data_IF_896218410607
#
_entry.id   IF_896218410607
#
_cell.length_a   1.000
_cell.length_b   1.000
_cell.length_c   1.000
_cell.angle_alpha   90.00
_cell.angle_beta   90.00
_cell.angle_gamma   90.00
#
_symmetry.space_group_name_H-M   'P 1'
#
loop_
_entity.id
_entity.type
_entity.pdbx_description
1 polymer ?
#
# COMPACT_ATOMS: atom_id res chain seq x y z
N UNK A 1 2.58 10.01 -28.93
CA UNK A 1 2.26 9.33 -27.49
C UNK A 1 2.32 10.75 -26.93
N UNK A 2 1.43 10.95 -26.11
CA UNK A 2 1.37 11.77 -24.67
C UNK A 2 2.00 10.61 -23.79
N UNK A 3 2.17 11.52 -22.44
CA UNK A 3 2.85 10.84 -21.09
C UNK A 3 1.50 10.43 -20.40
N UNK A 4 0.08 10.48 -20.69
CA UNK A 4 -0.76 9.66 -19.94
C UNK A 4 -1.25 8.60 -21.08
N UNK A 5 -1.12 8.36 -22.48
CA UNK A 5 -1.22 7.40 -23.67
C UNK A 5 -0.57 6.67 -23.19
N UNK A 6 1.22 6.93 -23.17
CA UNK A 6 1.63 6.01 -22.89
C UNK A 6 1.93 4.98 -22.07
N UNK A 7 2.20 5.78 -20.73
CA UNK A 7 2.20 5.24 -19.56
C UNK A 7 0.84 4.65 -19.32
N UNK A 8 -0.49 4.79 -19.60
CA UNK A 8 -1.20 3.78 -19.61
C UNK A 8 -1.14 2.73 -20.32
N UNK A 9 -1.10 2.84 -21.82
CA UNK A 9 -0.41 1.50 -22.27
C UNK A 9 0.55 0.81 -21.58
N UNK A 10 1.73 1.24 -21.30
CA UNK A 10 2.55 0.40 -20.39
C UNK A 10 1.89 -0.29 -19.51
N UNK A 11 1.22 0.68 -18.44
CA UNK A 11 0.91 -0.05 -17.14
C UNK A 11 -0.06 -1.24 -17.68
N UNK A 12 -0.91 -1.42 -18.84
CA UNK A 12 -1.84 -2.10 -19.10
C UNK A 12 -1.22 -3.71 -19.98
N UNK A 13 -0.16 -3.42 -20.55
CA UNK A 13 0.45 -4.18 -21.43
C UNK A 13 1.74 -4.77 -20.46
N UNK A 14 2.48 -4.19 -20.08
CA UNK A 14 4.24 -4.61 -19.66
C UNK A 14 3.49 -5.13 -17.65
N UNK A 15 2.97 -3.87 -16.80
CA UNK A 15 2.57 -4.46 -15.54
C UNK A 15 1.56 -4.49 -14.82
N UNK A 16 0.31 -4.65 -15.37
CA UNK A 16 -0.78 -4.98 -14.80
C UNK A 16 -1.18 -6.65 -14.75
N UNK A 17 -0.37 -7.25 -15.57
CA UNK A 17 -0.70 -8.89 -15.63
C UNK A 17 0.47 -9.20 -14.09
N UNK A 18 1.55 -8.82 -14.24
CA UNK A 18 1.91 -9.21 -13.09
C UNK A 18 1.83 -8.85 -11.90
N UNK A 19 1.46 -7.75 -11.66
CA UNK A 19 1.68 -6.92 -10.58
C UNK A 19 -0.01 -7.51 -9.55
N UNK A 20 0.02 -7.55 -8.19
CA UNK A 20 -0.71 -8.01 -6.89
C UNK A 20 -2.20 -6.97 -7.01
N UNK A 21 -3.14 -7.14 -6.74
CA UNK A 21 -4.64 -6.21 -6.76
C UNK A 21 -4.00 -4.76 -6.16
N UNK A 22 -3.59 -4.76 -4.83
CA UNK A 22 -3.24 -3.98 -3.87
C UNK A 22 -2.09 -2.70 -4.90
N UNK A 23 -0.85 -3.43 -5.48
CA UNK A 23 -0.44 -2.56 -5.85
C UNK A 23 -1.04 -1.95 -7.44
N UNK A 24 -1.70 -2.56 -8.03
CA UNK A 24 -2.51 -2.40 -9.09
C UNK A 24 -2.88 -0.90 -8.54
N UNK A 25 -4.31 -1.18 -7.73
CA UNK A 25 -4.62 -0.06 -7.35
C UNK A 25 -3.34 1.42 -6.77
N UNK A 26 -2.52 0.83 -5.98
CA UNK A 26 -1.27 2.18 -5.39
C UNK A 26 -1.14 2.85 -7.23
N UNK A 27 -0.27 1.68 -8.46
CA UNK A 27 -0.36 2.15 -9.57
C UNK A 27 -1.32 3.60 -10.32
N UNK A 28 -2.59 2.89 -10.02
CA UNK A 28 -4.02 3.55 -10.46
C UNK A 28 -4.07 4.71 -9.80
N UNK A 29 -4.21 4.86 -8.47
CA UNK A 29 -4.14 6.27 -7.54
C UNK A 29 -2.40 6.87 -8.02
N UNK A 30 -1.71 6.87 -8.31
CA UNK A 30 -0.41 7.57 -8.52
C UNK A 30 -0.74 8.22 -9.90
N UNK A 31 -1.02 7.10 -10.93
CA UNK A 31 -1.54 7.80 -12.35
C UNK A 31 -2.40 8.58 -11.76
N UNK A 32 -4.00 8.43 -11.88
CA UNK A 32 -4.79 9.13 -11.98
C UNK A 32 -4.91 10.50 -11.11
N UNK A 33 -4.52 10.16 -10.20
CA UNK A 33 -4.74 11.13 -9.21
C UNK A 33 -3.69 12.47 -9.12
N UNK A 34 -2.72 11.94 -9.75
CA UNK A 34 -1.06 12.57 -9.67
C UNK A 34 -0.48 12.90 -10.78
N UNK A 35 0.00 12.06 -11.54
CA UNK A 35 0.76 11.86 -12.89
C UNK A 35 0.01 12.75 -14.08
N UNK A 36 -0.86 12.02 -14.25
CA UNK A 36 -1.87 12.39 -15.73
C UNK A 36 -2.27 13.75 -15.17
N UNK A 37 -2.98 14.72 -14.07
CA UNK A 37 -2.93 15.82 -13.74
C UNK A 37 -2.00 16.89 -14.29
N UNK A 38 -0.66 16.53 -13.71
CA UNK A 38 0.38 17.58 -13.86
C UNK A 38 1.31 17.01 -15.34
N UNK A 39 1.32 16.15 -15.65
CA UNK A 39 2.40 15.77 -17.32
C UNK A 39 1.55 15.40 -17.58
N UNK A 40 0.22 14.47 -17.72
CA UNK A 40 -0.43 13.87 -18.97
C UNK A 40 -0.66 14.33 -20.11
N UNK A 41 -1.03 15.29 -20.24
CA UNK A 41 -0.82 15.85 -22.16
C UNK A 41 0.81 16.41 -22.67
N UNK A 42 1.44 16.14 -22.40
CA UNK A 42 2.86 16.65 -22.24
C UNK A 42 3.20 15.24 -23.37
N UNK A 43 3.45 15.56 -24.33
CA UNK A 43 4.18 14.72 -25.60
C UNK A 43 5.39 14.10 -24.80
N UNK A 44 5.71 12.85 -25.70
CA UNK A 44 6.82 11.97 -24.73
C UNK A 44 8.09 12.72 -25.18
N UNK A 45 8.31 13.50 -26.47
CA UNK A 45 9.36 13.82 -27.11
C UNK A 45 9.90 15.29 -26.78
N UNK A 46 8.72 15.74 -26.02
CA UNK A 46 8.59 17.38 -25.44
C UNK A 46 8.78 17.16 -23.79
N UNK A 47 8.59 15.63 -23.36
CA UNK A 47 9.28 15.91 -22.14
C UNK A 47 10.51 15.75 -21.36
N UNK A 48 10.96 17.37 -19.89
CA UNK A 48 12.21 17.34 -20.18
C UNK A 48 12.53 17.22 -18.50
N UNK A 49 13.58 16.84 -17.91
CA UNK A 49 13.77 16.73 -17.05
C UNK A 49 13.61 17.81 -16.01
N UNK A 50 13.26 19.41 -16.31
CA UNK A 50 13.22 20.11 -15.20
C UNK A 50 11.51 20.15 -15.77
N UNK A 51 11.23 19.51 -16.03
CA UNK A 51 9.21 19.78 -16.55
C UNK A 51 8.67 18.81 -15.23
N UNK A 52 9.37 17.83 -15.07
CA UNK A 52 9.28 16.16 -14.46
C UNK A 52 9.34 16.53 -13.05
N UNK A 53 11.11 17.36 -12.75
CA UNK A 53 11.72 17.78 -11.48
C UNK A 53 10.47 19.00 -11.19
N UNK A 54 9.74 19.76 -11.50
CA UNK A 54 8.77 20.75 -11.23
C UNK A 54 7.91 20.04 -10.35
N UNK A 55 7.40 19.49 -10.92
CA UNK A 55 5.78 18.18 -11.15
C UNK A 55 6.10 17.63 -9.91
N UNK A 56 7.05 16.93 -9.96
CA UNK A 56 7.56 16.36 -8.74
C UNK A 56 7.70 17.43 -7.45
N UNK A 57 8.13 18.34 -7.45
CA UNK A 57 8.16 19.18 -6.20
C UNK A 57 6.91 20.39 -6.04
N UNK A 58 6.38 20.24 -6.94
CA UNK A 58 4.79 20.76 -6.43
C UNK A 58 4.02 19.29 -6.02
N UNK A 59 4.42 18.43 -6.39
CA UNK A 59 3.41 17.31 -5.84
C UNK A 59 3.35 16.86 -4.31
N UNK A 60 4.79 17.56 -3.63
CA UNK A 60 5.88 17.23 -2.72
C UNK A 60 4.87 18.22 -1.90
N UNK A 61 4.74 19.22 -2.27
CA UNK A 61 4.30 20.51 -1.42
C UNK A 61 2.92 20.35 -1.44
N UNK A 62 1.97 20.33 -2.24
CA UNK A 62 0.41 20.77 -2.19
C UNK A 62 -0.05 19.68 -3.22
N UNK A 63 0.64 18.44 -3.32
CA UNK A 63 -0.19 17.30 -3.69
C UNK A 63 -1.50 16.31 -3.51
N UNK A 64 -1.26 17.05 -1.97
CA UNK A 64 -2.44 16.14 -0.83
C UNK A 64 -4.38 15.95 -2.24
N UNK A 65 -4.96 15.77 -2.30
CA UNK A 65 -5.91 15.41 -3.18
C UNK A 65 -6.80 15.35 -1.82
N UNK A 66 -7.81 16.51 -1.70
CA UNK A 66 -9.26 16.79 -0.92
C UNK A 66 -10.37 15.43 -1.30
N UNK A 67 -10.11 14.30 -0.80
CA UNK A 67 -11.44 13.37 -0.57
C UNK A 67 -12.90 13.80 0.03
N UNK A 68 -12.30 14.60 0.91
CA UNK A 68 -13.65 15.60 1.94
C UNK A 68 -13.91 16.58 1.65
N UNK A 69 -14.28 17.28 0.89
CA UNK A 69 -14.40 18.92 0.85
C UNK A 69 -14.89 19.34 2.32
N UNK A 70 -15.52 18.86 3.30
CA UNK A 70 -15.80 19.23 4.13
C UNK A 70 -15.17 19.24 5.20
N UNK A 71 -13.73 18.68 5.18
CA UNK A 71 -12.64 18.82 5.61
C UNK A 71 -11.60 19.36 5.95
N UNK A 72 -11.33 20.66 6.49
CA UNK A 72 -10.21 21.21 5.80
C UNK A 72 -9.28 20.15 5.89
N UNK A 73 -7.66 20.45 5.32
CA UNK A 73 -6.29 19.43 5.24
C UNK A 73 -5.85 20.09 5.70
N UNK A 74 -5.13 19.73 6.73
CA UNK A 74 -4.32 20.47 7.93
C UNK A 74 -2.80 20.39 7.37
N UNK A 75 -2.69 19.95 6.42
CA UNK A 75 -1.32 19.15 5.22
C UNK A 75 -1.48 19.32 4.36
N UNK A 76 -1.16 20.23 3.14
CA UNK A 76 -1.12 19.74 1.54
C UNK A 76 -0.50 19.19 1.19
N UNK A 77 0.91 18.45 1.60
CA UNK A 77 1.56 17.88 1.36
C UNK A 77 1.86 16.15 1.14
N UNK A 78 2.10 15.94 -0.17
CA UNK A 78 2.02 14.27 -0.41
C UNK A 78 3.27 13.89 0.67
N UNK A 79 2.83 12.45 0.71
CA UNK A 79 3.85 11.84 2.00
C UNK A 79 5.25 11.20 0.48
N UNK A 80 6.30 11.53 0.98
CA UNK A 80 7.63 10.86 0.53
C UNK A 80 7.37 9.45 -0.26
N UNK A 81 6.76 9.11 0.27
CA UNK A 81 6.36 7.80 0.05
C UNK A 81 5.99 7.53 -1.81
N UNK A 82 4.85 8.35 -1.67
CA UNK A 82 3.81 8.18 -2.99
C UNK A 82 5.05 9.00 -3.62
N UNK A 83 5.22 10.23 -3.30
CA UNK A 83 6.03 11.02 -4.15
C UNK A 83 7.26 10.03 -5.37
N UNK A 84 7.97 9.34 -4.23
CA UNK A 84 8.79 8.30 -5.02
C UNK A 84 8.04 7.29 -5.49
N UNK A 85 7.00 7.22 -5.33
CA UNK A 85 6.08 5.96 -6.37
C UNK A 85 5.67 6.65 -7.09
N UNK A 86 5.66 7.68 -7.66
CA UNK A 86 5.13 8.16 -8.87
C UNK A 86 6.31 8.65 -9.65
N UNK A 87 7.56 8.94 -9.17
CA UNK A 87 8.52 9.24 -9.85
C UNK A 87 8.74 8.13 -10.13
N UNK A 88 8.72 6.75 -9.51
CA UNK A 88 9.36 5.40 -9.71
C UNK A 88 8.54 4.79 -11.05
N UNK A 89 7.41 4.93 -10.94
CA UNK A 89 6.56 4.82 -12.11
C UNK A 89 6.50 5.50 -13.15
N UNK A 90 7.19 6.69 -13.56
CA UNK A 90 7.32 7.84 -15.26
C UNK A 90 9.05 6.88 -15.19
N UNK A 91 9.67 7.05 -13.87
CA UNK A 91 11.05 6.31 -14.66
C UNK A 91 10.65 5.12 -15.41
N UNK A 92 10.23 4.05 -14.54
CA UNK A 92 10.21 2.92 -15.49
C UNK A 92 9.15 2.74 -16.51
N UNK A 93 8.45 3.44 -16.75
CA UNK A 93 7.31 3.78 -17.80
C UNK A 93 8.32 4.16 -19.15
N UNK A 94 9.43 5.16 -18.55
CA UNK A 94 9.85 6.25 -20.11
C UNK A 94 11.40 5.14 -19.93
N UNK A 95 11.83 4.19 -19.35
CA UNK A 95 12.64 3.70 -19.30
C UNK A 95 12.36 2.03 -20.59
N UNK A 96 10.42 2.11 -20.35
CA UNK A 96 10.19 1.56 -21.80
C UNK A 96 10.25 1.77 -22.83
N UNK A 97 10.17 2.89 -22.62
CA UNK A 97 9.29 4.18 -23.76
C UNK A 97 11.04 3.99 -24.85
N UNK A 98 12.40 4.19 -24.23
CA UNK A 98 13.04 4.07 -24.87
C UNK A 98 13.88 3.08 -25.47
N UNK A 99 13.52 1.74 -24.58
CA UNK A 99 13.75 0.70 -25.42
C UNK A 99 12.51 0.41 -26.40
N UNK A 100 11.39 0.46 -26.49
CA UNK A 100 10.69 0.93 -27.65
C UNK A 100 10.93 1.86 -28.73
N UNK A 101 12.09 2.47 -28.17
CA UNK A 101 12.64 3.55 -29.45
C UNK A 101 11.73 5.39 -29.44
N UNK A 102 10.73 5.00 -28.81
CA UNK A 102 9.69 6.19 -28.50
C UNK A 102 10.62 7.42 -27.92
N UNK A 103 11.77 6.95 -27.36
CA UNK A 103 12.42 8.30 -26.94
C UNK A 103 13.87 7.86 -26.85
N UNK A 104 14.61 9.06 -27.12
CA UNK A 104 16.53 8.52 -27.12
C UNK A 104 16.88 8.47 -25.93
N UNK A 105 16.52 8.98 -24.46
CA UNK A 105 16.79 9.17 -23.48
C UNK A 105 15.47 9.25 -22.34
N UNK A 106 15.53 8.87 -21.40
CA UNK A 106 14.73 8.99 -20.25
C UNK A 106 14.94 9.98 -19.37
N UNK A 107 14.01 11.10 -19.35
CA UNK A 107 14.24 12.35 -19.01
C UNK A 107 14.26 12.38 -17.18
N UNK A 108 13.55 11.13 -16.37
CA UNK A 108 13.46 10.92 -15.72
C UNK A 108 14.48 10.21 -14.83
N UNK A 109 15.36 9.78 -15.46
CA UNK A 109 16.35 9.14 -15.09
C UNK A 109 17.08 9.90 -13.82
N UNK A 110 17.30 11.30 -13.70
CA UNK A 110 17.96 11.96 -13.05
C UNK A 110 17.10 13.06 -11.98
N UNK A 111 15.82 12.98 -12.18
CA UNK A 111 14.91 13.88 -10.83
C UNK A 111 15.34 13.07 -9.57
N UNK A 112 15.00 13.65 -8.81
CA UNK A 112 15.07 13.66 -7.54
C UNK A 112 13.98 13.63 -6.66
N UNK A 113 13.13 12.68 -5.74
CA UNK A 113 12.31 12.47 -4.97
C UNK A 113 12.40 12.79 -3.33
N UNK A 114 12.08 13.36 -2.56
CA UNK A 114 11.94 13.65 -1.50
C UNK A 114 12.20 12.22 -0.88
N UNK A 115 13.55 12.56 0.37
CA UNK A 115 13.96 11.49 1.10
C UNK A 115 12.25 11.18 2.16
N UNK A 116 12.13 9.53 2.45
CA UNK A 116 11.57 9.08 3.67
C UNK A 116 12.63 9.09 4.53
N UNK A 117 11.97 9.94 5.75
CA UNK A 117 12.33 9.78 7.14
C UNK A 117 12.02 8.67 8.04
N UNK A 118 12.80 7.63 8.36
CA UNK A 118 12.17 6.45 9.20
C UNK A 118 11.65 6.97 10.52
N UNK A 119 10.34 7.03 10.51
CA UNK A 119 9.89 7.52 12.27
C UNK A 119 9.88 6.23 12.38
N UNK A 120 10.38 6.69 13.99
CA UNK A 120 10.30 5.08 15.26
C UNK A 120 8.65 4.75 15.22
N UNK A 121 8.35 3.65 14.85
CA UNK A 121 7.16 3.27 15.33
C UNK A 121 6.90 3.01 16.76
N UNK A 122 5.51 3.80 17.16
CA UNK A 122 5.19 3.43 18.45
C UNK A 122 5.11 2.11 18.75
N UNK A 123 5.19 1.88 19.78
CA UNK A 123 4.52 0.13 20.35
C UNK A 123 3.79 0.73 21.32
N UNK A 124 2.29 -0.51 21.92
CA UNK A 124 1.64 0.01 22.64
C UNK A 124 2.25 -0.25 24.08
N UNK A 125 2.41 0.79 25.27
CA UNK A 125 3.24 0.50 26.42
C UNK A 125 2.60 -1.08 27.19
N UNK A 126 3.35 -1.26 27.75
CA UNK A 126 2.62 -2.44 28.98
C UNK A 126 1.60 -2.16 29.81
N UNK A 127 1.66 -0.85 30.26
CA UNK A 127 1.05 -0.11 30.63
C UNK A 127 -0.72 -0.06 30.46
N UNK A 128 -0.83 0.65 29.41
CA UNK A 128 -1.80 0.52 28.68
C UNK A 128 -2.49 -0.82 27.90
N UNK A 129 -2.02 -1.93 28.10
CA UNK A 129 -2.89 -3.50 27.64
C UNK A 129 -3.63 -3.67 28.15
N UNK A 130 -3.73 -3.22 29.77
CA UNK A 130 -4.90 -4.21 30.05
C UNK A 130 -5.77 -2.78 30.15
N UNK A 131 -6.13 -1.33 30.17
CA UNK A 131 -7.34 -0.75 29.34
C UNK A 131 -7.50 -0.70 28.03
N UNK A 132 -6.57 -1.30 27.03
CA UNK A 132 -7.04 -1.45 25.90
C UNK A 132 -7.73 -2.91 25.71
N UNK A 133 -7.39 -3.47 26.41
CA UNK A 133 -8.04 -5.10 26.43
C UNK A 133 -9.59 -4.89 27.28
N UNK A 134 -9.90 -3.82 28.32
CA UNK A 134 -10.91 -3.14 28.19
C UNK A 134 -11.91 -3.01 27.66
N UNK A 135 -11.34 -2.02 26.67
CA UNK A 135 -12.81 -1.23 26.27
C UNK A 135 -12.61 -2.42 25.01
N UNK A 136 -11.39 -2.94 24.29
CA UNK A 136 -12.28 -3.84 23.44
C UNK A 136 -13.00 -5.11 23.47
N UNK A 137 -13.10 -5.52 25.13
CA UNK A 137 -14.24 -5.83 25.82
C UNK A 137 -15.23 -5.39 25.36
N UNK A 138 -15.58 -4.09 26.02
CA UNK A 138 -16.81 -3.26 25.47
C UNK A 138 -17.58 -3.16 24.41
N UNK A 139 -16.57 -2.89 23.30
CA UNK A 139 -17.19 -3.12 22.28
C UNK A 139 -16.96 -4.32 21.21
N UNK A 140 -17.24 -5.41 22.52
CA UNK A 140 -17.40 -6.46 21.61
C UNK A 140 -16.06 -7.40 20.54
N UNK A 141 -14.94 -6.59 20.64
CA UNK A 141 -13.71 -6.96 19.45
C UNK A 141 -12.70 -7.39 20.66
N UNK A 142 -13.29 -7.81 22.03
CA UNK A 142 -12.09 -8.58 22.39
C UNK A 142 -11.16 -9.70 22.02
N UNK A 143 -11.82 -10.78 21.49
CA UNK A 143 -11.27 -12.10 21.16
C UNK A 143 -10.24 -11.87 19.95
N UNK A 144 -10.92 -11.05 18.76
CA UNK A 144 -9.96 -11.01 17.63
C UNK A 144 -8.60 -9.89 17.92
N UNK A 145 -8.87 -8.96 18.87
CA UNK A 145 -7.45 -8.04 19.25
C UNK A 145 -6.71 -8.53 20.40
N UNK A 146 -7.40 -9.57 21.32
CA UNK A 146 -6.35 -10.50 22.16
C UNK A 146 -5.89 -11.65 21.60
N UNK A 147 -6.44 -11.97 20.45
CA UNK A 147 -5.57 -12.89 19.29
C UNK A 147 -4.37 -12.19 18.78
N UNK A 148 -4.76 -11.03 17.67
CA UNK A 148 -3.46 -10.00 17.75
C UNK A 148 -2.27 -10.11 18.37
N UNK A 149 -2.72 -9.37 19.53
CA UNK A 149 -1.52 -9.53 20.66
C UNK A 149 -0.74 -10.45 21.06
N UNK A 150 -1.49 -11.79 21.37
CA UNK A 150 -1.09 -12.42 21.80
C UNK A 150 -0.28 -13.29 20.86
N UNK A 151 -0.37 -13.43 19.31
CA UNK A 151 0.35 -14.07 17.96
C UNK A 151 0.70 -13.07 16.99
N UNK A 152 0.36 -12.17 16.80
CA UNK A 152 1.17 -11.17 15.92
C UNK A 152 1.01 -11.29 14.77
N UNK A 153 -0.23 -11.81 14.69
CA UNK A 153 -0.98 -11.84 13.85
C UNK A 153 -0.92 -10.18 12.68
N UNK A 154 -1.19 -10.01 11.27
CA UNK A 154 -1.38 -8.97 10.65
C UNK A 154 -3.15 -8.84 10.79
N UNK A 155 -3.11 -8.09 10.63
CA UNK A 155 -5.06 -7.32 10.66
C UNK A 155 -5.65 -8.31 9.46
N UNK A 156 -4.70 -8.13 8.37
CA UNK A 156 -5.11 -8.88 7.15
C UNK A 156 -5.21 -9.97 7.26
N UNK A 157 -4.60 -11.29 7.86
CA UNK A 157 -4.73 -12.43 8.38
C UNK A 157 -5.63 -12.55 9.44
N UNK A 158 -5.75 -12.06 10.54
CA UNK A 158 -6.51 -12.37 11.24
C UNK A 158 -8.03 -12.00 11.16
N UNK A 159 -7.85 -10.82 9.83
CA UNK A 159 -9.84 -10.87 9.52
C UNK A 159 -10.24 -12.10 8.26
N UNK A 160 -9.01 -12.59 7.97
CA UNK A 160 -8.81 -13.89 6.95
C UNK A 160 -9.39 -15.46 7.60
N UNK A 161 -9.17 -14.91 8.85
CA UNK A 161 -9.25 -16.82 9.87
C UNK A 161 -10.76 -17.10 9.60
N UNK A 162 -10.57 -18.23 9.59
CA UNK A 162 -12.20 -19.03 9.65
C UNK A 162 -11.94 -20.34 11.12
N UNK A 163 -12.58 -20.57 11.61
CA UNK A 163 -13.00 -21.66 12.47
C UNK A 163 -12.15 -22.80 11.96
N UNK A 164 -12.20 -23.48 10.91
CA UNK A 164 -11.12 -24.66 10.56
C UNK A 164 -9.78 -24.45 10.42
N UNK A 165 -9.61 -23.12 10.67
CA UNK A 165 -7.85 -22.82 10.90
C UNK A 165 -7.63 -23.11 12.18
N UNK A 166 -8.31 -22.99 13.50
CA UNK A 166 -7.69 -23.81 14.68
C UNK A 166 -7.82 -25.08 14.52
N UNK A 167 -7.00 -25.29 15.05
CA UNK A 167 -7.20 -26.72 15.75
C UNK A 167 -7.34 -26.32 17.38
N UNK A 168 -8.35 -27.03 17.91
CA UNK A 168 -8.23 -26.91 19.23
C UNK A 168 -7.54 -28.20 20.44
N UNK A 169 -7.28 -28.67 19.91
CA UNK A 169 -6.72 -30.30 20.56
C UNK A 169 -5.58 -30.07 20.33
N UNK A 170 -4.62 -29.75 19.34
CA UNK A 170 -3.56 -29.28 19.15
C UNK A 170 -2.86 -27.80 19.67
N UNK A 171 -3.90 -26.96 19.91
CA UNK A 171 -3.47 -25.41 20.49
C UNK A 171 -2.85 -24.63 18.59
N UNK A 172 -3.42 -25.47 17.64
CA UNK A 172 -2.38 -24.57 16.65
C UNK A 172 -3.53 -23.67 16.06
N UNK A 173 -3.01 -22.67 15.29
CA UNK A 173 -3.63 -21.65 13.85
C UNK A 173 -2.64 -21.95 12.61
N UNK A 174 -3.25 -22.25 11.52
CA UNK A 174 -3.04 -22.15 10.33
C UNK A 174 -3.32 -20.54 9.85
N UNK A 175 -2.11 -20.19 9.24
CA UNK A 175 -2.17 -18.58 8.66
C UNK A 175 -1.77 -19.09 7.32
N UNK A 176 -2.77 -18.98 5.95
CA UNK A 176 -2.75 -19.46 4.73
C UNK A 176 -3.34 -18.37 4.02
N UNK A 177 -3.95 -17.23 4.65
CA UNK A 177 -4.58 -16.69 3.95
C UNK A 177 -4.72 -14.78 4.51
N UNK A 178 -4.86 -14.03 3.65
CA UNK A 178 -5.06 -12.60 4.06
C UNK A 178 -5.59 -11.90 2.99
N UNK A 179 -6.80 -11.08 4.04
CA UNK A 179 -7.97 -9.89 3.32
C UNK A 179 -7.79 -8.72 3.34
N UNK A 180 -7.99 -8.20 1.81
CA UNK A 180 -7.40 -6.75 1.73
C UNK A 180 -8.92 -6.00 1.45
N UNK A 181 -9.06 -4.92 1.34
CA UNK A 181 -9.82 -4.30 0.47
C UNK A 181 -9.28 -3.53 -0.50
N UNK A 182 -10.52 -3.79 -1.81
CA UNK A 182 -9.49 -3.24 -3.09
C UNK A 182 -11.19 -2.46 -3.46
N UNK A 183 -10.95 -1.46 -4.32
CA UNK A 183 -12.53 -0.86 -4.52
C UNK A 183 -13.82 -1.19 -4.08
N UNK A 184 -13.96 -0.60 -2.84
CA UNK A 184 -14.80 -1.18 -1.96
C UNK A 184 -15.02 -2.94 -1.43
N UNK A 185 -14.31 -3.77 -2.26
CA UNK A 185 -14.55 -5.56 -2.21
C UNK A 185 -13.58 -5.54 -1.08
N UNK A 186 -14.22 -6.65 -0.73
CA UNK A 186 -12.95 -7.99 0.30
C UNK A 186 -12.41 -8.79 -0.56
N UNK A 187 -11.23 -8.77 -0.64
CA UNK A 187 -10.65 -9.63 -1.49
C UNK A 187 -9.38 -10.48 -0.66
N UNK A 188 -10.00 -12.02 -0.82
CA UNK A 188 -9.27 -12.49 0.38
C UNK A 188 -7.74 -13.07 -0.89
N UNK A 189 -6.59 -13.01 -0.34
CA UNK A 189 -5.42 -13.92 -1.25
C UNK A 189 -4.37 -14.42 -0.60
N UNK A 190 -3.58 -15.38 -0.96
CA UNK A 190 -2.56 -16.20 -0.60
C UNK A 190 -1.48 -14.74 0.41
N UNK A 191 -0.55 -14.94 0.82
CA UNK A 191 0.61 -14.13 1.37
C UNK A 191 1.47 -14.24 0.55
N UNK A 192 2.27 -12.82 0.23
CA UNK A 192 3.41 -12.15 -0.42
C UNK A 192 4.32 -13.94 -0.69
N UNK A 193 4.63 -14.38 0.19
CA UNK A 193 5.82 -15.22 0.62
C UNK A 193 5.44 -16.50 1.22
N UNK A 194 6.29 -17.85 0.68
CA UNK A 194 6.16 -18.75 1.40
C UNK A 194 5.82 -18.62 2.97
N UNK A 195 7.44 -17.81 3.40
CA UNK A 195 7.15 -17.63 4.99
C UNK A 195 5.90 -17.23 5.78
N UNK A 196 5.34 -16.23 4.85
CA UNK A 196 3.85 -16.20 5.96
C UNK A 196 2.98 -17.23 5.77
N UNK A 197 3.16 -18.47 5.36
CA UNK A 197 2.48 -19.21 5.44
C UNK A 197 3.18 -20.25 6.63
N UNK A 198 2.42 -20.07 7.87
CA UNK A 198 2.71 -20.79 9.19
C UNK A 198 1.67 -21.26 9.94
N UNK A 199 2.30 -21.95 10.96
CA UNK A 199 1.71 -22.76 12.21
C UNK A 199 1.88 -22.11 13.20
N UNK A 200 0.94 -21.36 14.01
CA UNK A 200 1.14 -20.81 15.28
C UNK A 200 1.00 -21.78 15.83
N UNK A 201 1.55 -21.85 17.21
CA UNK A 201 0.94 -22.41 18.62
C UNK A 201 0.75 -20.92 19.47
N UNK A 202 -1.08 -21.65 20.07
CA UNK A 202 -1.33 -21.13 20.91
C UNK A 202 -0.96 -21.05 22.21
N UNK A 203 -1.16 -20.11 23.13
CA UNK A 203 -1.43 -20.35 24.89
C UNK A 203 -2.51 -20.71 24.85
N UNK A 204 -2.65 -21.84 26.25
CA UNK A 204 -4.17 -21.83 26.41
C UNK A 204 -5.03 -21.26 26.92
N UNK A 205 -4.71 -20.38 27.38
CA UNK A 205 -5.60 -18.97 27.72
C UNK A 205 -5.90 -17.77 26.29
N UNK A 206 -5.39 -18.47 25.51
CA UNK A 206 -5.94 -17.70 24.30
C UNK A 206 -6.66 -18.54 23.54
N UNK A 207 -6.58 -19.90 23.44
CA UNK A 207 -7.94 -20.95 22.90
C UNK A 207 -9.11 -20.61 24.02
N UNK A 208 -8.74 -20.88 25.18
CA UNK A 208 -9.93 -20.47 26.16
C UNK A 208 -11.34 -19.55 25.74
N UNK A 209 -10.28 -18.21 25.17
CA UNK A 209 -11.12 -16.95 25.06
C UNK A 209 -11.96 -17.18 23.86
N UNK A 210 -11.11 -18.05 22.78
CA UNK A 210 -11.57 -17.92 21.67
C UNK A 210 -12.98 -19.10 21.35
N UNK A 211 -12.81 -19.88 22.24
CA UNK A 211 -13.76 -20.94 22.00
C UNK A 211 -15.36 -20.20 23.10
#
# INVERSE_FOLDING_TARGET
YTVQTWVTLWYEVFIKPQIRPNTKQFYRNCMENHLFPALGDCPLEKLSTIQIQRAINEMSEHGRNHYYSHIPLKETTLSPRIVQGILGILRKSLDQAVAEKLILSNPAANCKAPKTVRKEMKVLPEELIGPYLYEAKQRGVFAPLYLELTSGLRRGELLALLWKDLNVKDRTLSVTKSVCRIDHQLVVSQPKTKNSLRLLTLPASTVQILV
#
